data_IF_421894329589
#
_entry.id   IF_421894329589
#
_cell.length_a   1.000
_cell.length_b   1.000
_cell.length_c   1.000
_cell.angle_alpha   90.00
_cell.angle_beta   90.00
_cell.angle_gamma   90.00
#
_symmetry.space_group_name_H-M   'P 1'
#
loop_
_entity.id
_entity.type
_entity.pdbx_description
1 polymer ?
#
# COMPACT_ATOMS: atom_id res chain seq x y z
N UNK A 1 -19.72 15.13 16.64
CA UNK A 1 -19.28 15.81 14.83
C UNK A 1 -18.37 14.67 14.44
N UNK A 2 -19.05 14.07 13.16
CA UNK A 2 -18.43 13.29 12.46
C UNK A 2 -16.97 14.02 11.41
N UNK A 3 -16.04 14.05 12.04
CA UNK A 3 -15.00 14.70 10.89
C UNK A 3 -15.44 15.14 9.60
N UNK A 4 -14.85 16.40 8.97
CA UNK A 4 -15.55 16.76 7.42
C UNK A 4 -17.38 16.84 7.30
N UNK A 5 -18.35 16.66 8.32
CA UNK A 5 -19.72 16.82 8.20
C UNK A 5 -20.13 18.57 8.51
N UNK A 6 -19.42 19.20 8.51
CA UNK A 6 -19.70 20.36 8.80
C UNK A 6 -20.82 21.21 7.96
N UNK A 7 -20.74 20.39 6.66
CA UNK A 7 -21.77 21.29 5.27
C UNK A 7 -23.24 20.61 5.84
N UNK A 8 -23.44 19.20 6.25
CA UNK A 8 -24.50 18.63 6.47
C UNK A 8 -25.59 19.62 6.87
N UNK A 9 -25.63 20.27 8.29
CA UNK A 9 -26.82 20.68 8.44
C UNK A 9 -27.30 21.99 7.72
N UNK A 10 -26.15 22.48 6.96
CA UNK A 10 -26.72 23.91 6.57
C UNK A 10 -27.57 23.39 5.03
N UNK A 11 -26.46 22.16 4.92
CA UNK A 11 -27.56 21.38 3.33
C UNK A 11 -29.00 20.77 3.36
N UNK A 12 -29.08 20.32 4.94
CA UNK A 12 -30.24 19.98 5.21
C UNK A 12 -31.34 21.29 5.51
N UNK A 13 -31.12 22.00 6.10
CA UNK A 13 -32.01 23.36 6.24
C UNK A 13 -31.94 24.39 4.64
N UNK A 14 -30.92 24.20 3.45
CA UNK A 14 -31.10 24.19 2.91
C UNK A 14 -32.19 23.57 1.70
N UNK A 15 -31.99 22.73 1.85
CA UNK A 15 -33.37 21.49 0.98
C UNK A 15 -34.67 21.65 1.55
N UNK A 16 -34.83 22.12 2.65
CA UNK A 16 -36.24 22.91 3.11
C UNK A 16 -36.69 21.22 3.74
N UNK A 17 -35.55 20.28 4.19
CA UNK A 17 -36.51 18.54 4.60
C UNK A 17 -36.36 18.53 5.98
N UNK A 18 -37.14 19.02 6.78
CA UNK A 18 -37.59 19.56 7.99
C UNK A 18 -37.73 18.35 9.01
N UNK A 19 -38.69 17.18 7.92
CA UNK A 19 -39.02 15.76 8.62
C UNK A 19 -37.85 14.59 8.52
N UNK A 20 -36.53 14.91 8.30
CA UNK A 20 -35.23 14.39 8.14
C UNK A 20 -35.26 13.32 9.22
N UNK A 21 -35.10 12.31 9.05
CA UNK A 21 -34.49 11.68 10.26
C UNK A 21 -32.76 11.09 9.74
N UNK A 22 -32.00 11.69 10.74
CA UNK A 22 -30.78 11.87 11.20
C UNK A 22 -30.29 10.70 11.86
N UNK A 23 -29.68 9.76 11.17
CA UNK A 23 -28.67 9.03 12.53
C UNK A 23 -26.80 8.95 12.10
N UNK A 24 -26.54 9.01 12.92
CA UNK A 24 -25.04 9.08 13.04
C UNK A 24 -24.62 7.78 13.03
N UNK A 25 -23.90 7.33 12.59
CA UNK A 25 -23.27 5.81 12.14
C UNK A 25 -21.77 5.72 12.73
N UNK A 26 -21.04 5.74 13.83
CA UNK A 26 -19.84 6.28 14.37
C UNK A 26 -19.05 5.08 14.19
N UNK A 27 -17.51 5.21 13.48
CA UNK A 27 -16.32 4.30 13.22
C UNK A 27 -15.80 4.33 12.32
N UNK A 28 -15.10 3.20 11.83
CA UNK A 28 -14.45 3.55 10.26
C UNK A 28 -14.94 2.08 9.47
N UNK A 29 -15.35 2.39 8.31
CA UNK A 29 -15.96 1.31 7.30
C UNK A 29 -15.05 0.63 7.17
N UNK A 30 -13.96 1.34 6.49
CA UNK A 30 -12.90 0.73 5.57
C UNK A 30 -11.97 -0.26 6.34
N UNK A 31 -12.08 -1.30 7.52
CA UNK A 31 -11.39 -2.32 7.56
C UNK A 31 -12.57 -3.43 7.74
N UNK A 32 -12.69 -4.90 7.47
CA UNK A 32 -13.43 -6.15 7.37
C UNK A 32 -14.34 -5.97 9.16
N UNK A 33 -13.57 -5.40 9.94
CA UNK A 33 -14.67 -5.63 11.10
C UNK A 33 -15.28 -4.38 11.43
N UNK A 34 -14.91 -3.36 10.64
CA UNK A 34 -15.25 -2.27 10.74
C UNK A 34 -16.39 -2.14 9.68
N UNK A 35 -16.28 -2.35 8.79
CA UNK A 35 -17.47 -2.42 7.25
C UNK A 35 -18.74 -3.54 8.10
N UNK A 36 -18.47 -4.59 8.89
CA UNK A 36 -19.42 -5.89 9.48
C UNK A 36 -20.66 -4.90 10.59
N UNK A 37 -19.59 -4.36 11.13
CA UNK A 37 -20.13 -3.12 12.05
C UNK A 37 -20.82 -2.41 11.76
N UNK A 38 -20.77 -1.43 10.15
CA UNK A 38 -21.49 -0.37 9.63
C UNK A 38 -22.75 -1.02 8.78
N UNK A 39 -22.03 -2.34 8.60
CA UNK A 39 -23.86 -2.75 7.57
C UNK A 39 -24.95 -3.45 9.12
N UNK A 40 -24.69 -4.10 9.74
CA UNK A 40 -25.46 -3.87 11.07
C UNK A 40 -25.94 -2.82 11.92
N UNK A 41 -24.83 -1.99 11.87
CA UNK A 41 -26.00 -0.86 12.53
C UNK A 41 -27.02 -0.10 11.22
N UNK A 42 -26.46 0.09 9.95
CA UNK A 42 -27.41 0.37 9.25
C UNK A 42 -28.93 -0.53 9.02
N UNK A 43 -28.17 -1.95 9.02
CA UNK A 43 -29.74 -2.89 8.70
C UNK A 43 -30.55 -3.09 10.31
N UNK A 44 -30.09 -2.43 11.40
CA UNK A 44 -30.84 -2.34 12.49
C UNK A 44 -31.67 -0.95 12.32
N UNK A 45 -31.17 -0.13 11.81
CA UNK A 45 -31.86 1.53 11.72
C UNK A 45 -32.32 1.33 10.76
N UNK A 46 -32.27 1.10 9.79
CA UNK A 46 -33.67 0.57 8.59
C UNK A 46 -34.69 -0.16 9.40
N UNK A 47 -34.23 -1.01 9.82
CA UNK A 47 -35.51 -1.64 10.00
C UNK A 47 -35.83 -1.36 11.28
N UNK A 48 -35.83 -0.40 12.02
CA UNK A 48 -36.39 -0.24 13.52
C UNK A 48 -37.67 1.38 13.09
N UNK A 49 -36.91 2.01 11.62
CA UNK A 49 -36.93 3.13 11.71
C UNK A 49 -38.32 2.77 10.45
N UNK A 50 -38.02 1.95 9.45
CA UNK A 50 -38.55 2.26 8.25
C UNK A 50 -39.42 0.42 8.15
N UNK A 51 -39.41 -0.77 9.53
CA UNK A 51 -39.82 -1.45 9.05
C UNK A 51 -39.25 -2.21 8.12
N UNK A 52 -37.94 -2.81 7.38
CA UNK A 52 -37.75 -3.14 6.60
C UNK A 52 -36.90 -4.26 7.11
N UNK A 53 -37.51 -5.73 6.59
CA UNK A 53 -36.61 -7.04 7.03
C UNK A 53 -35.08 -7.25 6.02
N UNK A 54 -34.54 -6.71 6.46
CA UNK A 54 -32.85 -6.69 5.66
C UNK A 54 -32.29 -8.01 6.37
N UNK A 55 -32.94 -9.31 7.66
CA UNK A 55 -31.87 -10.00 7.69
C UNK A 55 -30.87 -11.06 6.60
N UNK A 56 -31.71 -11.46 5.41
CA UNK A 56 -30.72 -12.09 4.66
C UNK A 56 -29.64 -11.13 3.84
N UNK A 57 -30.42 -10.42 3.60
CA UNK A 57 -29.53 -9.13 3.16
C UNK A 57 -28.37 -8.74 3.64
N UNK A 58 -28.02 -8.47 4.89
CA UNK A 58 -27.53 -8.47 6.22
C UNK A 58 -26.87 -9.79 6.35
N UNK A 59 -27.12 -10.76 6.48
CA UNK A 59 -26.41 -11.79 6.42
C UNK A 59 -25.35 -12.54 5.09
N UNK A 60 -25.46 -11.88 4.16
CA UNK A 60 -25.17 -12.01 2.79
C UNK A 60 -23.91 -11.31 2.68
N UNK A 61 -24.17 -9.80 3.43
CA UNK A 61 -23.01 -8.63 3.22
C UNK A 61 -22.03 -9.06 4.06
N UNK A 62 -22.44 -9.43 5.31
CA UNK A 62 -21.73 -9.89 6.66
C UNK A 62 -21.01 -11.13 5.28
N UNK A 63 -21.08 -12.32 5.08
CA UNK A 63 -20.65 -13.36 4.93
C UNK A 63 -19.43 -13.26 3.66
N UNK A 64 -19.90 -12.08 2.65
CA UNK A 64 -19.02 -11.67 1.92
C UNK A 64 -17.64 -11.36 2.29
N UNK A 65 -17.71 -10.30 3.44
CA UNK A 65 -16.81 -9.39 3.77
C UNK A 65 -15.91 -10.72 5.04
N UNK A 66 -16.41 -11.57 5.50
CA UNK A 66 -15.90 -12.70 5.96
C UNK A 66 -14.60 -13.77 5.08
N UNK A 67 -15.85 -13.62 3.65
CA UNK A 67 -14.71 -14.51 2.63
C UNK A 67 -13.56 -13.27 2.19
N UNK A 68 -13.53 -12.61 2.59
CA UNK A 68 -12.88 -11.69 1.89
C UNK A 68 -11.60 -11.39 3.17
N UNK A 69 -11.71 -11.08 4.02
CA UNK A 69 -10.81 -10.73 5.66
C UNK A 69 -10.18 -12.59 5.32
N UNK A 70 -10.88 -13.36 5.27
CA UNK A 70 -10.36 -14.90 5.31
C UNK A 70 -9.01 -14.98 4.47
N UNK A 71 -9.64 -14.58 2.66
CA UNK A 71 -8.37 -14.63 1.85
C UNK A 71 -7.52 -13.68 1.86
N UNK A 72 -7.51 -12.24 2.88
CA UNK A 72 -6.74 -11.52 2.83
C UNK A 72 -5.70 -12.25 4.05
N UNK A 73 -5.86 -12.58 4.90
CA UNK A 73 -5.14 -12.79 5.98
C UNK A 73 -4.37 -14.58 5.59
N UNK A 74 -4.98 -15.11 4.38
CA UNK A 74 -4.27 -16.50 4.06
C UNK A 74 -2.64 -15.68 3.45
N UNK A 75 -3.61 -14.94 1.67
CA UNK A 75 -2.32 -14.30 1.26
C UNK A 75 -1.96 -13.30 2.46
N UNK A 76 -1.64 -12.73 3.25
CA UNK A 76 -0.85 -11.82 3.90
C UNK A 76 0.28 -13.00 4.77
N UNK A 77 -0.38 -13.89 5.51
CA UNK A 77 0.52 -15.06 5.32
C UNK A 77 1.81 -15.16 4.43
N UNK A 78 1.26 -15.84 3.55
CA UNK A 78 2.11 -16.47 2.14
C UNK A 78 3.39 -15.67 1.43
N UNK A 79 2.40 -13.98 1.84
CA UNK A 79 3.71 -13.23 1.07
C UNK A 79 4.20 -12.48 2.71
N UNK A 80 4.46 -13.26 3.98
CA UNK A 80 4.82 -12.21 5.39
C UNK A 80 4.90 -11.05 5.10
N UNK A 81 3.48 -10.49 4.81
CA UNK A 81 3.55 -8.70 5.41
C UNK A 81 3.81 -8.38 6.83
N UNK A 82 4.22 -8.88 7.43
CA UNK A 82 4.52 -8.79 8.57
C UNK A 82 5.46 -8.41 9.03
N UNK A 83 6.89 -8.49 7.88
CA UNK A 83 7.94 -7.93 7.59
C UNK A 83 8.40 -6.77 6.77
N UNK A 84 6.87 -6.29 6.07
CA UNK A 84 7.19 -5.00 5.28
C UNK A 84 7.04 -4.03 5.62
N UNK A 85 7.67 -2.85 5.59
CA UNK A 85 7.25 -1.59 5.81
C UNK A 85 6.77 -0.46 4.69
N UNK A 86 5.97 0.40 5.52
CA UNK A 86 4.76 1.00 4.79
C UNK A 86 4.71 2.43 4.78
N UNK A 87 4.81 3.10 4.20
CA UNK A 87 4.63 4.51 4.24
C UNK A 87 2.72 4.74 2.91
N UNK A 88 1.73 5.49 4.10
CA UNK A 88 0.75 5.48 3.13
C UNK A 88 -0.12 6.74 3.87
N UNK A 89 -0.85 7.06 2.85
CA UNK A 89 -1.78 8.25 3.45
C UNK A 89 -2.72 7.77 4.69
N UNK A 90 -3.01 8.69 5.51
CA UNK A 90 -3.22 8.52 6.60
C UNK A 90 -4.68 7.81 6.87
N UNK A 91 -5.81 8.36 5.89
CA UNK A 91 -6.80 7.65 5.66
C UNK A 91 -7.18 6.01 5.47
N UNK A 92 -5.94 5.36 4.87
CA UNK A 92 -5.51 4.42 4.52
C UNK A 92 -4.55 3.06 5.83
N UNK A 93 -4.37 4.00 6.32
CA UNK A 93 -3.84 3.05 7.78
C UNK A 93 -4.94 1.96 8.44
N UNK A 94 -5.61 2.00 8.63
CA UNK A 94 -6.31 1.28 9.24
C UNK A 94 -6.31 0.12 8.65
N UNK A 95 -6.36 -0.04 7.18
CA UNK A 95 -6.92 -0.78 6.44
C UNK A 95 -5.69 -1.70 6.24
N UNK A 96 -4.19 -1.19 5.91
CA UNK A 96 -3.19 -1.31 5.55
C UNK A 96 -2.58 -2.18 7.05
N UNK A 97 -2.50 -2.05 8.05
CA UNK A 97 -2.68 -2.34 9.52
C UNK A 97 -3.13 -3.70 9.55
N UNK A 98 -4.70 -3.51 9.33
CA UNK A 98 -5.67 -5.33 9.19
C UNK A 98 -5.47 -5.87 8.68
N UNK A 99 -4.23 -5.80 7.29
CA UNK A 99 -4.00 -6.90 6.54
C UNK A 99 -2.92 -7.26 7.76
N UNK A 100 -2.20 -6.62 8.08
CA UNK A 100 -0.88 -7.12 8.67
C UNK A 100 0.60 -6.50 8.18
N UNK A 101 0.45 -5.54 7.71
CA UNK A 101 1.63 -4.85 6.98
C UNK A 101 1.83 -3.93 8.50
N UNK A 102 3.65 -3.18 8.41
CA UNK A 102 4.04 -2.14 9.03
C UNK A 102 3.96 -0.97 8.51
N UNK A 103 2.79 -0.16 9.07
CA UNK A 103 3.15 1.14 8.71
C UNK A 103 3.70 2.49 9.52
N UNK A 104 4.82 2.84 8.83
CA UNK A 104 5.80 3.30 10.02
C UNK A 104 6.23 4.67 9.85
N UNK A 105 5.03 5.45 8.65
CA UNK A 105 4.54 6.48 8.94
C UNK A 105 3.63 6.85 7.80
N UNK A 106 2.54 7.74 8.28
CA UNK A 106 1.35 8.28 7.44
C UNK A 106 1.93 9.36 7.08
N UNK A 107 1.03 10.23 6.07
CA UNK A 107 0.97 11.27 5.63
C UNK A 107 -0.33 11.85 5.01
N UNK A 108 -0.93 13.02 5.23
CA UNK A 108 -2.00 13.77 4.83
C UNK A 108 -2.07 14.12 3.41
N UNK A 109 -3.20 14.69 2.97
CA UNK A 109 -3.38 15.27 1.84
C UNK A 109 -2.43 16.29 1.36
N UNK A 110 -1.60 15.90 0.07
CA UNK A 110 -0.24 16.90 -0.16
C UNK A 110 -0.57 18.30 -0.02
N UNK A 111 -1.54 19.18 -0.32
CA UNK A 111 -2.28 20.04 -0.21
C UNK A 111 -1.55 20.67 1.42
N UNK A 112 -1.67 19.85 2.32
CA UNK A 112 -1.37 20.24 3.64
C UNK A 112 -0.06 20.56 4.42
N UNK A 113 0.82 19.50 3.28
CA UNK A 113 2.11 18.64 4.11
C UNK A 113 2.90 19.95 3.60
N UNK A 114 3.95 20.33 4.81
CA UNK A 114 5.16 21.31 4.11
C UNK A 114 6.46 20.53 3.65
N UNK A 115 7.21 21.61 3.14
CA UNK A 115 8.70 20.77 2.88
C UNK A 115 9.39 19.98 3.92
N UNK A 116 9.01 20.48 5.36
CA UNK A 116 9.72 19.82 5.95
C UNK A 116 9.10 18.17 6.30
N UNK A 117 7.44 17.97 6.12
CA UNK A 117 7.17 17.12 6.61
C UNK A 117 7.41 16.00 5.39
N UNK A 118 7.98 16.50 4.05
CA UNK A 118 8.19 15.75 3.18
C UNK A 118 9.85 15.10 3.21
N UNK A 119 10.26 16.02 3.76
CA UNK A 119 11.78 15.74 4.19
C UNK A 119 11.84 14.72 5.31
N UNK A 120 11.01 14.64 5.92
CA UNK A 120 10.85 13.96 7.26
C UNK A 120 10.16 12.36 6.96
N UNK A 121 9.30 12.56 5.67
CA UNK A 121 8.74 10.91 4.95
C UNK A 121 9.92 10.44 4.25
N UNK A 122 10.88 11.27 3.54
CA UNK A 122 12.13 10.60 2.96
C UNK A 122 12.90 10.09 3.74
N UNK A 123 13.22 10.64 5.05
CA UNK A 123 14.27 10.10 5.92
C UNK A 123 13.72 9.06 7.19
N UNK A 124 12.56 8.89 6.49
CA UNK A 124 11.71 8.06 7.45
C UNK A 124 11.87 6.53 6.44
N UNK A 125 11.58 6.54 5.54
CA UNK A 125 11.63 5.44 4.11
C UNK A 125 12.58 5.40 3.87
N UNK A 126 13.94 6.28 3.88
CA UNK A 126 15.53 5.81 3.47
C UNK A 126 15.82 4.90 5.16
N UNK A 127 15.48 5.40 6.42
CA UNK A 127 16.09 4.74 7.71
C UNK A 127 15.52 3.06 8.04
N UNK A 128 13.95 3.47 7.63
CA UNK A 128 13.22 2.12 7.75
C UNK A 128 13.55 1.41 6.55
N UNK A 129 14.02 1.30 5.37
CA UNK A 129 14.01 0.54 4.52
C UNK A 129 12.53 0.22 3.81
N UNK A 130 11.74 1.43 3.85
CA UNK A 130 10.34 0.83 3.39
C UNK A 130 10.09 0.97 1.68
N UNK A 131 9.41 -0.72 2.04
CA UNK A 131 9.27 -1.32 0.69
C UNK A 131 7.91 -0.66 -0.25
N UNK A 132 7.12 -0.21 0.62
CA UNK A 132 5.85 0.51 -0.52
C UNK A 132 5.31 2.11 0.04
N UNK A 133 5.08 2.82 -1.11
CA UNK A 133 4.70 4.26 -0.21
C UNK A 133 3.00 3.91 -0.98
N UNK A 134 1.87 3.70 -0.18
CA UNK A 134 0.78 3.99 -0.94
C UNK A 134 -0.61 5.34 -1.15
N UNK A 135 -0.78 5.58 -1.79
CA UNK A 135 -1.37 6.62 -2.56
C UNK A 135 -2.97 6.12 -2.52
N UNK A 136 -3.77 6.58 -2.07
CA UNK A 136 -5.25 7.34 -1.90
C UNK A 136 -5.90 7.59 -3.81
N UNK A 137 -6.77 6.83 -4.38
CA UNK A 137 -7.21 6.98 -5.99
C UNK A 137 -7.90 8.78 -5.45
N UNK A 138 -8.37 8.43 -4.32
CA UNK A 138 -9.47 10.10 -4.61
C UNK A 138 -8.59 11.33 -4.24
N UNK A 139 -7.70 11.26 -4.13
CA UNK A 139 -6.73 12.36 -3.10
C UNK A 139 -5.72 12.65 -4.29
N UNK A 140 -4.62 12.15 -4.11
CA UNK A 140 -3.43 12.64 -5.43
C UNK A 140 -2.88 10.89 -5.34
N UNK A 141 -2.07 10.99 -6.47
CA UNK A 141 -1.26 9.41 -6.79
C UNK A 141 0.29 10.05 -7.63
N UNK A 142 0.44 11.07 -7.52
CA UNK A 142 1.43 11.51 -8.40
C UNK A 142 2.47 12.08 -6.50
N UNK A 143 1.84 12.46 -5.89
CA UNK A 143 3.16 12.75 -4.41
C UNK A 143 3.43 11.12 -4.16
N UNK A 144 2.70 10.35 -3.98
CA UNK A 144 3.79 8.97 -3.08
C UNK A 144 4.47 8.21 -3.77
N UNK A 145 4.10 8.53 -5.48
CA UNK A 145 4.98 7.48 -6.53
C UNK A 145 6.04 8.39 -6.23
N UNK A 146 6.09 10.04 -6.18
CA UNK A 146 7.29 10.54 -6.42
C UNK A 146 8.15 10.56 -5.24
N UNK A 147 8.33 10.22 -3.71
CA UNK A 147 8.16 9.51 -2.87
C UNK A 147 9.03 8.28 -3.01
N UNK A 148 8.33 7.56 -3.62
CA UNK A 148 8.68 5.60 -4.17
C UNK A 148 10.08 5.35 -4.68
N UNK A 149 10.01 6.88 -5.86
CA UNK A 149 11.24 7.11 -6.42
C UNK A 149 11.83 7.48 -6.14
N UNK A 150 12.25 8.24 -5.04
CA UNK A 150 13.10 9.05 -4.76
C UNK A 150 13.95 7.50 -4.04
N UNK A 151 13.16 7.18 -3.10
CA UNK A 151 13.71 6.03 -1.91
C UNK A 151 14.28 4.80 -2.33
N UNK A 152 13.67 4.23 -4.02
CA UNK A 152 13.59 2.92 -3.92
C UNK A 152 12.70 2.19 -3.47
N UNK A 153 11.29 2.50 -3.33
CA UNK A 153 10.74 1.89 -2.50
C UNK A 153 9.06 1.70 -4.03
N UNK A 154 8.39 0.87 -3.74
CA UNK A 154 7.48 0.42 -5.12
C UNK A 154 6.31 1.42 -4.50
N UNK A 155 5.15 2.20 -5.73
CA UNK A 155 4.10 2.66 -5.48
C UNK A 155 3.08 1.67 -5.56
N UNK A 156 2.13 1.98 -4.42
CA UNK A 156 0.80 1.26 -4.83
C UNK A 156 -0.61 2.39 -5.04
N UNK A 157 -1.76 2.22 -5.27
CA UNK A 157 -2.68 2.90 -4.94
C UNK A 157 -4.17 2.27 -4.64
N UNK A 158 -4.58 2.87 -3.56
CA UNK A 158 -5.76 2.16 -3.52
C UNK A 158 -7.09 2.76 -3.38
N UNK A 159 -8.39 2.21 -3.05
CA UNK A 159 -9.34 3.63 -3.13
C UNK A 159 -10.33 3.02 -1.40
N UNK A 160 -10.87 3.77 -0.92
CA UNK A 160 -11.48 4.07 -0.50
C UNK A 160 -13.14 3.97 -0.05
N UNK A 161 -13.43 3.53 -1.61
CA UNK A 161 -14.75 3.59 -1.86
C UNK A 161 -15.43 2.66 -3.22
N UNK A 162 -16.46 2.26 -2.32
CA UNK A 162 -16.48 0.53 -3.67
C UNK A 162 -16.89 1.14 -4.85
N UNK A 163 -16.85 0.48 -6.11
CA UNK A 163 -17.22 1.26 -7.14
C UNK A 163 -16.30 2.10 -7.70
N UNK A 164 -15.03 2.57 -7.24
CA UNK A 164 -14.08 3.62 -7.83
C UNK A 164 -13.73 3.40 -8.84
N UNK A 165 -13.13 1.61 -9.01
CA UNK A 165 -12.38 1.03 -10.16
C UNK A 165 -13.28 -0.05 -10.35
N UNK A 166 -13.26 -0.81 -11.71
CA UNK A 166 -14.07 -1.74 -12.04
C UNK A 166 -13.70 -3.33 -11.41
N UNK A 167 -15.20 -3.56 -10.90
CA UNK A 167 -15.02 -4.57 -9.83
C UNK A 167 -14.71 -4.88 -8.82
N UNK A 168 -15.17 -3.21 -8.16
CA UNK A 168 -14.98 -3.13 -6.75
C UNK A 168 -16.32 -2.60 -6.32
N UNK A 169 -17.46 -3.03 -6.59
CA UNK A 169 -19.19 -2.96 -6.60
C UNK A 169 -18.93 -2.79 -4.96
N UNK A 170 -18.66 -4.19 -4.10
CA UNK A 170 -19.13 -4.32 -3.06
C UNK A 170 -17.83 -3.89 -1.74
N UNK A 171 -18.08 -3.54 -0.37
CA UNK A 171 -16.91 -3.26 0.30
C UNK A 171 -15.93 -4.83 0.06
N UNK A 172 -16.73 -5.80 -0.23
CA UNK A 172 -15.95 -7.25 -0.07
C UNK A 172 -14.92 -6.90 -1.15
N UNK A 173 -15.25 -7.12 -2.45
CA UNK A 173 -14.99 -6.78 -3.84
C UNK A 173 -13.34 -5.17 -3.63
N UNK A 174 -13.66 -4.44 -3.04
CA UNK A 174 -13.12 -3.42 -2.73
C UNK A 174 -11.95 -4.02 -1.94
N UNK A 175 -12.37 -4.40 -0.47
CA UNK A 175 -11.12 -5.21 0.37
C UNK A 175 -10.29 -6.45 -0.58
N UNK A 176 -10.72 -6.94 -1.01
CA UNK A 176 -9.35 -7.96 -2.43
C UNK A 176 -9.30 -6.97 -3.01
N UNK A 177 -9.59 -6.03 -3.57
CA UNK A 177 -9.13 -5.28 -4.84
C UNK A 177 -7.95 -4.57 -3.98
N UNK A 178 -7.62 -3.90 -3.05
CA UNK A 178 -6.84 -3.56 -2.66
C UNK A 178 -5.76 -4.19 -1.41
N UNK A 179 -6.35 -5.02 -1.30
CA UNK A 179 -5.06 -6.05 -0.75
C UNK A 179 -4.11 -6.78 -1.71
N UNK A 180 -4.86 -6.99 -2.74
CA UNK A 180 -4.21 -7.86 -3.88
C UNK A 180 -3.41 -6.31 -4.49
N UNK A 181 -3.32 -5.35 -4.85
CA UNK A 181 -2.44 -4.12 -5.12
C UNK A 181 -1.41 -3.99 -4.11
N UNK A 182 -1.77 -4.37 -2.68
CA UNK A 182 -0.46 -4.72 -1.93
C UNK A 182 0.13 -5.97 -1.83
N UNK A 183 -0.55 -6.99 -2.13
CA UNK A 183 0.66 -7.78 -2.40
C UNK A 183 1.05 -8.14 -3.73
N UNK A 184 0.93 -7.92 -4.84
CA UNK A 184 1.21 -7.50 -5.95
C UNK A 184 2.83 -6.35 -6.16
N UNK A 185 2.80 -5.73 -5.54
CA UNK A 185 3.28 -4.67 -5.57
C UNK A 185 4.61 -5.18 -4.58
N UNK A 186 4.11 -5.64 -3.13
CA UNK A 186 5.53 -5.92 -2.56
C UNK A 186 5.95 -7.15 -3.00
N UNK A 187 5.49 -8.13 -3.93
CA UNK A 187 6.40 -9.14 -4.35
C UNK A 187 7.13 -8.60 -5.74
N UNK A 188 6.35 -7.59 -6.44
CA UNK A 188 7.57 -6.71 -7.39
C UNK A 188 8.43 -5.94 -6.56
N UNK A 189 8.26 -5.44 -5.24
CA UNK A 189 9.63 -4.90 -4.66
C UNK A 189 10.26 -6.11 -4.32
N UNK A 190 10.09 -7.17 -3.47
CA UNK A 190 11.33 -8.14 -3.40
C UNK A 190 11.86 -8.16 -4.62
N UNK A 191 11.19 -8.77 -5.92
CA UNK A 191 11.57 -9.31 -7.14
C UNK A 191 12.85 -8.47 -7.82
N UNK A 192 12.20 -7.28 -7.36
CA UNK A 192 12.95 -5.95 -8.04
C UNK A 192 14.54 -5.75 -6.95
N UNK A 193 14.37 -6.01 -5.37
CA UNK A 193 15.45 -5.93 -4.77
C UNK A 193 16.98 -7.32 -4.89
N UNK A 194 16.44 -8.63 -5.18
CA UNK A 194 16.65 -9.88 -5.55
C UNK A 194 17.40 -9.11 -6.78
N UNK A 195 17.04 -8.79 -7.65
CA UNK A 195 17.31 -8.45 -9.24
C UNK A 195 18.57 -7.96 -8.96
N UNK A 196 18.52 -6.99 -8.06
CA UNK A 196 19.55 -5.89 -7.62
C UNK A 196 20.85 -6.18 -7.32
N UNK A 197 20.13 -7.03 -6.35
CA UNK A 197 21.65 -7.56 -5.83
C UNK A 197 22.37 -8.76 -6.48
N UNK A 198 21.81 -9.85 -7.21
CA UNK A 198 22.15 -10.59 -8.02
C UNK A 198 23.02 -10.15 -9.53
N UNK A 199 22.49 -8.77 -9.72
CA UNK A 199 23.02 -7.63 -10.87
C UNK A 199 24.25 -7.43 -10.03
N UNK A 200 24.52 -6.71 -8.40
CA UNK A 200 25.69 -6.14 -8.18
C UNK A 200 26.82 -7.29 -7.85
N UNK A 201 26.14 -8.73 -7.36
CA UNK A 201 27.13 -9.63 -7.79
C UNK A 201 27.89 -10.06 -8.67
N UNK A 202 26.78 -10.22 -9.60
CA UNK A 202 27.61 -10.25 -11.10
C UNK A 202 28.87 -9.18 -11.52
N UNK A 203 28.29 -8.08 -11.35
CA UNK A 203 29.14 -6.68 -11.65
C UNK A 203 30.25 -6.82 -10.80
N UNK A 204 30.58 -7.28 -9.38
CA UNK A 204 31.61 -7.29 -9.21
C UNK A 204 32.55 -8.65 -9.20
N UNK A 205 31.53 -10.01 -9.94
CA UNK A 205 32.43 -10.94 -10.39
C UNK A 205 33.36 -10.72 -11.62
N UNK A 206 32.36 -10.08 -12.29
CA UNK A 206 33.07 -9.54 -13.19
C UNK A 206 34.30 -8.75 -13.51
N UNK A 207 34.41 -7.96 -12.86
CA UNK A 207 35.52 -6.66 -12.17
C UNK A 207 36.21 -7.54 -11.29
N UNK A 208 36.85 -8.14 -10.77
CA UNK A 208 37.36 -9.88 -10.29
C UNK A 208 38.25 -10.06 -11.61
N UNK A 209 37.24 -10.90 -12.25
CA UNK A 209 37.72 -11.44 -13.55
C UNK A 209 38.43 -10.64 -14.23
N UNK A 210 38.23 -9.66 -14.85
CA UNK A 210 38.90 -8.56 -15.50
C UNK A 210 40.28 -8.00 -14.80
N UNK A 211 40.34 -7.91 -13.72
CA UNK A 211 41.57 -7.57 -12.92
C UNK A 211 42.61 -8.50 -13.08
N UNK A 212 42.37 -9.56 -12.72
CA UNK A 212 42.94 -11.37 -12.96
C UNK A 212 43.47 -11.16 -14.08
N UNK A 213 42.73 -11.05 -15.01
CA UNK A 213 43.05 -11.04 -16.74
C UNK A 213 44.00 -10.74 -17.23
N UNK A 214 43.64 -9.08 -16.48
CA UNK A 214 44.88 -7.79 -16.93
C UNK A 214 46.23 -7.98 -16.28
N UNK A 215 46.01 -8.68 -14.88
CA UNK A 215 47.57 -9.11 -14.23
C UNK A 215 48.10 -9.98 -14.77
N UNK A 216 47.27 -11.39 -15.47
CA UNK A 216 48.03 -12.36 -15.96
C UNK A 216 48.71 -12.25 -17.19
N UNK A 217 48.01 -11.48 -17.91
CA UNK A 217 48.09 -10.73 -19.34
C UNK A 217 49.77 -10.05 -18.96
N UNK A 218 49.36 -9.04 -18.11
CA UNK A 218 51.20 -8.40 -17.58
C UNK A 218 52.06 -9.44 -17.28
N UNK A 219 51.84 -10.34 -16.78
CA UNK A 219 52.64 -11.20 -16.26
C UNK A 219 53.14 -11.83 -17.57
N UNK A 220 51.97 -12.56 -18.20
CA UNK A 220 52.75 -13.07 -19.72
C UNK A 220 53.63 -12.18 -20.47
N UNK A 221 53.25 -10.88 -20.56
CA UNK A 221 53.86 -10.33 -21.77
C UNK A 221 55.41 -10.10 -21.17
N UNK A 222 55.84 -9.50 -19.40
CA UNK A 222 56.99 -9.68 -18.96
C UNK A 222 57.88 -10.82 -19.31
N UNK A 223 57.04 -12.25 -19.21
CA UNK A 223 57.77 -13.56 -18.89
C UNK A 223 58.51 -14.01 -20.62
N UNK A 224 57.52 -13.21 -21.42
CA UNK A 224 57.74 -12.87 -22.96
C UNK A 224 58.70 -12.54 -23.30
N UNK A 225 58.98 -11.33 -22.71
CA UNK A 225 60.19 -10.55 -22.97
C UNK A 225 61.30 -10.97 -22.28
N UNK A 226 61.53 -11.27 -21.27
CA UNK A 226 62.67 -11.79 -20.88
C UNK A 226 63.06 -13.59 -21.05
N UNK A 227 62.50 -14.19 -21.56
CA UNK A 227 62.46 -15.86 -22.64
C UNK A 227 63.10 -15.27 -23.80
N UNK A 228 62.55 -13.87 -24.43
CA UNK A 228 63.12 -13.39 -25.72
C UNK A 228 64.32 -12.66 -25.27
N UNK A 229 65.03 -12.35 -24.45
CA UNK A 229 66.02 -11.43 -24.24
C UNK A 229 67.52 -12.22 -24.09
N UNK A 230 66.46 -13.46 -22.94
CA UNK A 230 67.87 -14.86 -22.77
C UNK A 230 68.20 -15.99 -24.38
N UNK A 231 67.63 -15.78 -25.62
CA UNK A 231 67.91 -16.14 -26.61
C UNK A 231 68.65 -15.77 -27.50
N UNK A 232 68.99 -14.18 -26.82
CA UNK A 232 70.15 -13.67 -27.69
C UNK A 232 71.28 -13.75 -27.03
#
# INVERSE_FOLDING_TARGET
>A
DIPGEFWLEGLVEAAGNDDLIQVAIPGVYNTPEGAKKYVSMVAENLKSILDLDLTDKEAEMLREIDDASAWMNTQAESVDVSNVNVICMSWLRLFIESIGFQVVAVYNPPETLSASDITTLISIAKNENVALVVDNLQIDVEFGKGIAEQVGAEHAILTNFPGAVPKTGTLAEMFRYNAEQLFETTEIWRYSHELADEKKSLLNQLTLYQTLTALLAVIAIVEGVLIYSKRK
#
